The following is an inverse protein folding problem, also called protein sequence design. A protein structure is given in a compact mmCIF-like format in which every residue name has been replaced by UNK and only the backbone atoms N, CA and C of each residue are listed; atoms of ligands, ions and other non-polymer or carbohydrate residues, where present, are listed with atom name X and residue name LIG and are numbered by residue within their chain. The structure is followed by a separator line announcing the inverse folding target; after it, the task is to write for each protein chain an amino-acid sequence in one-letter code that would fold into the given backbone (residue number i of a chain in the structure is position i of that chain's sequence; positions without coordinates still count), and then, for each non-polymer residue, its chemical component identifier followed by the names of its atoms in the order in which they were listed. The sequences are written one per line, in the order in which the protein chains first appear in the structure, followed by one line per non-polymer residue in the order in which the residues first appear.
data_IF_036706714043
#
_entry.id   IF_036706714043
#
_cell.length_a   1.000
_cell.length_b   1.000
_cell.length_c   1.000
_cell.angle_alpha   90.00
_cell.angle_beta   90.00
_cell.angle_gamma   90.00
#
_symmetry.space_group_name_H-M   'P 1'
#
loop_
_entity.id
_entity.type
_entity.pdbx_description
1 polymer ?
#
# COMPACT_ATOMS: atom_id res chain seq x y z
N UNK A 1 -4.37 14.63 -17.99
CA UNK A 1 -3.80 13.93 -16.79
C UNK A 1 -2.21 14.52 -16.97
N UNK A 2 -1.49 14.88 -16.13
CA UNK A 2 -0.24 15.50 -16.49
C UNK A 2 0.67 14.29 -16.69
N UNK A 3 2.12 14.51 -17.07
CA UNK A 3 3.01 12.96 -17.32
C UNK A 3 3.42 12.74 -15.54
N UNK A 4 3.34 13.41 -15.02
CA UNK A 4 3.70 13.11 -13.73
C UNK A 4 3.01 12.42 -12.55
N UNK A 5 1.84 13.19 -13.01
CA UNK A 5 0.84 12.10 -12.56
C UNK A 5 0.15 10.72 -12.37
N UNK A 6 0.60 10.78 -14.30
CA UNK A 6 0.76 9.52 -14.38
C UNK A 6 1.49 8.64 -14.26
N UNK A 7 2.54 9.00 -13.81
CA UNK A 7 3.92 8.39 -13.30
C UNK A 7 3.85 8.42 -11.81
N UNK A 8 3.12 9.03 -11.30
CA UNK A 8 3.10 8.95 -9.84
C UNK A 8 1.73 7.81 -9.14
N UNK A 9 0.65 7.49 -10.62
CA UNK A 9 -0.48 6.62 -10.69
C UNK A 9 0.59 5.24 -10.99
N UNK A 10 0.98 5.28 -11.89
CA UNK A 10 2.20 3.73 -12.08
C UNK A 10 2.86 3.47 -10.95
N UNK A 11 3.86 4.03 -10.48
CA UNK A 11 4.66 3.83 -8.95
C UNK A 11 3.54 3.40 -8.24
N UNK A 12 2.60 3.88 -7.91
CA UNK A 12 1.80 3.30 -6.53
C UNK A 12 0.97 2.45 -7.09
N UNK A 13 0.69 1.80 -8.32
CA UNK A 13 0.18 0.42 -9.29
C UNK A 13 1.34 -0.56 -8.70
N UNK A 14 2.52 -0.03 -9.24
CA UNK A 14 3.60 -0.93 -8.51
C UNK A 14 3.82 -1.02 -7.23
N UNK A 15 3.37 -0.42 -6.15
CA UNK A 15 3.33 -0.62 -4.59
C UNK A 15 2.04 -1.69 -4.50
N UNK A 16 1.25 -1.02 -5.00
CA UNK A 16 0.21 -2.17 -4.96
C UNK A 16 0.16 -3.95 -5.44
N UNK A 17 1.05 -3.67 -6.97
CA UNK A 17 1.38 -4.95 -7.05
C UNK A 17 2.06 -5.62 -5.79
N UNK A 18 3.37 -5.22 -5.51
CA UNK A 18 3.99 -5.73 -4.20
C UNK A 18 3.21 -6.05 -2.80
N UNK A 19 2.24 -5.09 -2.67
CA UNK A 19 1.74 -5.43 -1.79
C UNK A 19 1.13 -6.41 -2.06
N UNK A 20 0.39 -6.62 -2.70
CA UNK A 20 -0.95 -8.15 -3.15
C UNK A 20 0.16 -9.44 -2.97
N UNK A 21 1.54 -9.10 -3.76
CA UNK A 21 2.35 -10.36 -3.51
C UNK A 21 3.06 -10.45 -2.08
N UNK A 22 3.34 -8.91 -1.66
CA UNK A 22 3.97 -9.71 0.31
C UNK A 22 2.54 -9.66 0.96
N UNK A 23 1.41 -9.63 0.59
CA UNK A 23 0.40 -10.21 1.66
C UNK A 23 0.20 -11.75 1.52
N UNK A 24 0.22 -12.37 0.32
CA UNK A 24 0.43 -14.15 0.18
C UNK A 24 1.62 -14.44 1.15
N UNK A 25 2.61 -13.74 1.05
CA UNK A 25 3.61 -14.50 2.23
C UNK A 25 2.94 -14.16 3.82
N UNK A 26 2.88 -12.90 3.89
CA UNK A 26 2.41 -12.54 4.97
C UNK A 26 1.35 -13.55 5.22
N UNK A 27 0.62 -13.73 4.80
CA UNK A 27 -1.12 -14.91 5.30
C UNK A 27 -0.35 -16.21 5.52
N UNK A 28 0.87 -17.13 4.85
CA UNK A 28 1.45 -18.07 5.15
C UNK A 28 2.27 -18.24 6.81
N UNK A 29 2.54 -16.87 7.32
CA UNK A 29 3.56 -16.56 8.18
C UNK A 29 2.69 -16.09 9.09
N UNK A 30 1.23 -15.43 9.00
CA UNK A 30 0.38 -14.38 9.84
C UNK A 30 0.13 -15.55 11.26
N UNK A 31 -0.20 -15.42 12.24
CA UNK A 31 -0.46 -15.79 13.59
C UNK A 31 -2.70 -15.64 13.69
N UNK A 32 -3.03 -17.17 14.30
CA UNK A 32 -4.04 -17.21 14.09
C UNK A 32 -5.23 -16.21 14.45
N UNK A 33 -4.82 -15.16 15.17
CA UNK A 33 -5.60 -13.86 15.55
C UNK A 33 -5.66 -12.67 14.69
N UNK A 34 -4.51 -13.32 13.63
CA UNK A 34 -4.40 -11.54 12.36
C UNK A 34 -5.17 -12.57 11.17
N UNK A 35 -5.33 -13.63 10.66
CA UNK A 35 -5.96 -14.35 9.27
C UNK A 35 -7.30 -13.44 9.14
N UNK A 36 -7.88 -13.10 9.55
CA UNK A 36 -8.93 -12.02 8.94
C UNK A 36 -8.50 -10.40 8.83
N UNK A 37 -7.81 -10.37 9.65
CA UNK A 37 -7.31 -8.68 9.47
C UNK A 37 -6.50 -9.07 8.35
N UNK A 38 -5.47 -9.83 7.77
CA UNK A 38 -4.52 -10.48 6.56
C UNK A 38 -5.73 -10.48 5.35
N UNK A 39 -6.48 -11.34 5.03
CA UNK A 39 -7.68 -11.43 4.24
C UNK A 39 -8.29 -9.82 3.64
N UNK A 40 -8.98 -9.17 4.91
CA UNK A 40 -9.55 -8.02 4.42
C UNK A 40 -8.71 -7.48 4.11
N UNK A 41 -7.10 -7.20 4.43
CA UNK A 41 -5.94 -5.94 3.58
C UNK A 41 -5.70 -6.67 2.18
N UNK A 42 -5.70 -7.70 2.26
CA UNK A 42 -5.48 -8.49 0.86
C UNK A 42 -6.12 -8.57 -0.18
N UNK A 43 -7.62 -8.15 -0.02
CA UNK A 43 -9.00 -7.65 -0.27
C UNK A 43 -8.57 -6.67 -0.95
N UNK A 44 -8.53 -5.72 0.46
CA UNK A 44 -8.43 -3.80 -0.20
C UNK A 44 -7.53 -3.82 -0.98
N UNK A 45 -5.99 -4.23 -0.67
CA UNK A 45 -4.48 -4.07 -1.98
C UNK A 45 -5.41 -4.24 -3.21
N UNK A 46 -5.74 -5.87 -3.35
CA UNK A 46 -6.57 -6.09 -4.96
C UNK A 46 -7.46 -5.00 -5.49
N UNK A 47 -8.40 -4.54 -4.63
CA UNK A 47 -9.37 -3.57 -5.36
C UNK A 47 -8.53 -2.53 -5.48
N UNK A 48 -7.92 -1.80 -5.00
CA UNK A 48 -7.03 -0.46 -5.12
C UNK A 48 -5.92 -0.66 -6.59
N UNK A 49 -5.21 -2.12 -6.86
CA UNK A 49 -4.82 -2.18 -7.55
C UNK A 49 -5.98 -2.42 -8.90
N UNK A 50 -7.10 -3.09 -8.66
CA UNK A 50 -7.51 -3.25 -9.78
C UNK A 50 -8.57 -1.72 -10.58
N UNK A 51 -8.86 -1.03 -9.81
CA UNK A 51 -9.21 0.25 -9.58
C UNK A 51 -8.54 1.51 -10.27
N UNK A 52 -6.67 1.11 -9.54
CA UNK A 52 -5.83 2.04 -10.44
C UNK A 52 -5.64 1.73 -11.77
N UNK A 53 -5.56 0.40 -12.61
CA UNK A 53 -5.06 -0.18 -13.67
C UNK A 53 -6.73 0.77 -14.34
N UNK A 54 -7.85 0.20 -13.89
CA UNK A 54 -9.32 0.93 -14.30
C UNK A 54 -8.64 2.41 -14.86
N UNK A 55 -8.14 3.02 -13.62
CA UNK A 55 -7.76 4.67 -14.09
C UNK A 55 -7.01 5.03 -15.21
N UNK A 56 -5.78 4.32 -14.84
CA UNK A 56 -4.69 4.19 -16.14
C UNK A 56 -5.20 4.01 -17.44
N UNK A 57 -5.97 3.16 -17.48
CA UNK A 57 -6.55 2.92 -18.84
C UNK A 57 -7.26 3.68 -19.01
N UNK A 58 -8.32 3.68 -18.21
CA UNK A 58 -9.54 4.97 -18.61
C UNK A 58 -9.32 5.80 -19.33
N UNK A 59 -7.75 6.47 -18.77
CA UNK A 59 -6.74 7.76 -19.22
C UNK A 59 -5.61 7.62 -20.61
N UNK A 60 -5.85 6.36 -20.90
CA UNK A 60 -4.84 6.17 -22.30
C UNK A 60 -3.31 6.41 -21.29
N UNK A 61 -3.38 6.05 -20.23
CA UNK A 61 -2.27 5.68 -19.62
C UNK A 61 -1.78 4.67 -19.56
N UNK A 62 -0.44 4.58 -19.48
CA UNK A 62 0.62 3.24 -19.69
C UNK A 62 0.53 2.67 -17.96
N UNK A 63 -0.24 1.12 -18.58
CA UNK A 63 -0.56 0.42 -17.32
C UNK A 63 0.97 -0.73 -16.88
N UNK A 64 1.57 -0.40 -16.35
CA UNK A 64 3.05 -1.26 -16.08
C UNK A 64 2.70 -2.83 -15.97
N UNK A 65 2.94 -3.44 -15.88
CA UNK A 65 3.04 -4.90 -16.05
C UNK A 65 3.56 -5.31 -14.62
N UNK A 66 2.83 -6.67 -13.76
CA UNK A 66 3.19 -6.78 -12.50
C UNK A 66 4.64 -7.85 -12.97
N UNK A 67 5.73 -7.51 -11.95
CA UNK A 67 6.92 -8.42 -12.00
C UNK A 67 6.28 -10.14 -11.49
N UNK A 68 7.42 -10.87 -11.91
CA UNK A 68 7.12 -12.28 -12.20
C UNK A 68 7.21 -12.35 -10.37
N UNK A 69 8.38 -11.77 -9.28
CA UNK A 69 8.19 -11.53 -7.81
C UNK A 69 9.15 -10.26 -7.97
N UNK A 70 9.26 -10.19 -6.12
CA UNK A 70 9.49 -8.81 -5.65
C UNK A 70 10.18 -9.30 -4.66
N UNK A 71 11.28 -8.54 -4.63
CA UNK A 71 12.16 -8.79 -3.29
C UNK A 71 11.97 -8.31 -1.58
N UNK A 72 11.74 -8.98 -0.96
CA UNK A 72 11.47 -8.59 0.09
C UNK A 72 12.55 -7.80 1.20
N UNK A 73 12.89 -7.05 1.24
CA UNK A 73 13.52 -6.05 2.50
C UNK A 73 13.72 -7.38 3.89
N UNK A 74 13.16 -8.61 4.44
CA UNK A 74 13.69 -9.18 5.04
C UNK A 74 12.75 -10.90 4.82
N UNK A 75 12.84 -11.80 5.28
CA UNK A 75 12.89 -13.04 5.28
C UNK A 75 11.96 -13.12 6.66
N UNK A 76 10.37 -14.00 6.04
CA UNK A 76 9.74 -14.22 6.55
C UNK A 76 9.41 -15.70 6.85
N UNK A 77 9.12 -16.22 8.56
CA UNK A 77 9.45 -17.42 8.45
C UNK A 77 8.21 -17.53 10.19
N UNK A 78 8.13 -16.84 10.77
CA UNK A 78 6.86 -16.49 11.74
C UNK A 78 5.98 -15.10 12.03
N UNK A 79 5.17 -15.16 12.82
CA UNK A 79 4.05 -14.18 12.97
C UNK A 79 4.84 -12.58 13.05
N UNK A 80 6.30 -12.68 14.19
CA UNK A 80 6.34 -11.07 14.07
C UNK A 80 7.25 -11.09 12.90
N UNK A 81 8.07 -11.58 11.89
CA UNK A 81 8.45 -11.03 10.71
C UNK A 81 7.91 -11.08 9.97
N UNK A 82 6.65 -11.29 10.16
CA UNK A 82 5.63 -11.17 9.21
C UNK A 82 4.75 -9.66 8.79
N UNK A 83 4.21 -9.48 10.40
CA UNK A 83 3.95 -8.54 11.21
C UNK A 83 5.03 -7.31 10.37
N UNK A 84 6.22 -6.91 10.59
CA UNK A 84 7.39 -6.58 9.85
C UNK A 84 7.31 -6.28 8.47
N UNK A 85 7.08 -7.55 7.97
CA UNK A 85 6.90 -7.28 6.61
C UNK A 85 5.64 -6.25 6.02
N UNK A 86 4.63 -6.49 6.99
CA UNK A 86 3.44 -5.82 6.69
C UNK A 86 3.44 -3.92 7.10
N UNK A 87 4.29 -3.84 8.28
CA UNK A 87 4.26 -2.69 8.20
C UNK A 87 5.41 -1.81 7.03
N UNK A 88 6.09 -2.64 7.09
CA UNK A 88 6.59 -2.22 5.78
C UNK A 88 6.10 -2.28 4.48
N UNK A 89 4.89 -3.01 3.93
CA UNK A 89 4.37 -2.64 2.39
C UNK A 89 3.22 -1.57 2.82
N UNK A 90 2.92 -1.17 3.98
CA UNK A 90 2.09 -0.17 4.28
C UNK A 90 2.75 1.15 3.99
N UNK A 91 4.12 0.88 4.72
CA UNK A 91 4.88 2.47 4.75
C UNK A 91 5.04 3.05 3.21
N UNK A 92 5.37 1.76 2.45
CA UNK A 92 5.86 2.16 1.08
C UNK A 92 4.68 2.36 -0.27
N UNK A 93 3.60 1.48 0.36
CA UNK A 93 2.51 2.33 -0.47
C UNK A 93 1.85 3.61 0.26
N UNK A 94 1.48 3.68 1.30
CA UNK A 94 1.71 5.31 1.55
C UNK A 94 2.68 6.28 1.33
N UNK A 95 3.56 5.92 0.88
CA UNK A 95 4.48 7.09 0.52
C UNK A 95 4.40 7.20 -1.06
N UNK A 96 4.06 5.87 -1.84
CA UNK A 96 3.49 6.10 -3.30
C UNK A 96 2.12 6.73 -3.00
N UNK A 97 1.09 6.42 -2.60
CA UNK A 97 -0.17 7.13 -2.76
C UNK A 97 0.40 8.76 -2.00
N UNK A 98 0.89 8.89 -1.33
CA UNK A 98 1.18 10.60 -1.05
C UNK A 98 1.83 11.05 -2.13
N UNK A 99 2.59 10.59 -2.65
CA UNK A 99 3.35 11.10 -4.20
C UNK A 99 2.12 11.49 -4.86
N UNK A 100 1.08 10.68 -5.07
CA UNK A 100 -0.07 11.13 -6.31
C UNK A 100 -1.09 11.81 -5.51
N UNK A 101 -0.89 12.22 -4.36
CA UNK A 101 -1.67 13.12 -3.62
C UNK A 101 -0.80 14.56 -4.27
N UNK A 102 0.62 14.62 -3.76
CA UNK A 102 1.02 15.87 -4.40
C UNK A 102 1.34 16.20 -6.25
N UNK A 103 1.37 14.85 -6.67
CA UNK A 103 1.17 15.16 -8.65
C UNK A 103 -0.46 15.32 -8.89
N UNK A 104 -0.71 15.32 -7.92
CA UNK A 104 -2.70 15.16 -8.82
C UNK A 104 -2.78 16.64 -9.38
N UNK A 105 -3.23 16.42 -10.49
CA UNK A 105 -3.40 17.60 -11.15
C UNK A 105 -5.32 17.97 -11.20
N UNK A 106 -6.00 17.01 -10.63
CA UNK A 106 -7.38 16.92 -10.45
C UNK A 106 -7.75 17.24 -9.18
N UNK A 107 -8.89 17.22 -8.66
CA UNK A 107 -9.33 17.12 -7.07
C UNK A 107 -9.97 15.56 -7.05
N UNK A 108 -10.35 15.32 -8.20
CA UNK A 108 -11.28 13.63 -8.10
C UNK A 108 -10.08 12.87 -7.90
N UNK A 109 -8.28 12.98 -8.78
CA UNK A 109 -7.00 12.31 -8.53
C UNK A 109 -6.75 12.17 -6.97
N UNK A 110 -6.61 13.68 -6.38
CA UNK A 110 -6.96 13.89 -5.12
C UNK A 110 -7.38 13.08 -4.03
N UNK A 111 -8.23 12.84 -4.25
CA UNK A 111 -9.20 12.45 -3.59
C UNK A 111 -9.24 10.95 -3.27
N UNK A 112 -9.05 10.57 -4.57
CA UNK A 112 -8.79 8.78 -4.49
C UNK A 112 -7.68 8.64 -3.97
N UNK A 113 -6.34 9.59 -4.38
CA UNK A 113 -4.90 8.99 -3.52
C UNK A 113 -5.07 9.16 -1.87
N UNK A 114 -5.73 10.74 -1.37
CA UNK A 114 -5.94 10.55 0.25
C UNK A 114 -6.37 9.39 0.88
N UNK A 115 -7.56 9.04 -0.05
CA UNK A 115 -8.42 8.16 0.28
C UNK A 115 -7.37 6.44 0.66
N UNK A 116 -6.40 6.21 -0.47
CA UNK A 116 -5.77 5.01 -0.76
C UNK A 116 -4.33 5.22 0.21
N UNK A 117 -4.05 6.66 0.84
CA UNK A 117 -2.58 6.83 1.69
C UNK A 117 -3.50 6.95 2.99
N UNK A 118 -4.69 7.28 3.29
CA UNK A 118 -5.45 7.22 4.83
C UNK A 118 -5.58 5.62 5.00
N UNK A 119 -6.58 5.01 4.04
CA UNK A 119 -5.98 3.28 4.24
C UNK A 119 -5.00 2.72 4.46
N UNK A 120 -3.95 3.01 3.69
CA UNK A 120 -2.34 2.54 4.10
C UNK A 120 -1.81 2.69 5.75
N UNK A 121 -2.25 4.08 5.84
CA UNK A 121 -2.01 4.67 7.28
C UNK A 121 -2.73 4.25 8.40
N UNK A 122 -3.75 3.90 8.07
CA UNK A 122 -4.52 3.04 9.08
C UNK A 122 -4.50 1.40 9.48
N UNK A 123 -3.78 0.76 8.45
CA UNK A 123 -3.40 -0.86 8.33
C UNK A 123 -1.88 -0.63 8.81
N UNK A 124 -0.78 0.05 8.30
CA UNK A 124 0.11 0.36 9.42
C UNK A 124 0.01 0.99 10.49
N UNK A 125 -1.31 1.32 11.28
CA UNK A 125 -1.24 1.70 12.32
C UNK A 125 -1.43 0.22 13.09
N UNK A 126 -2.41 -0.35 12.43
CA UNK A 126 -2.94 -1.72 13.05
C UNK A 126 -1.95 -2.90 13.17
N UNK A 127 -1.03 -2.73 12.09
CA UNK A 127 0.31 -3.58 12.33
C UNK A 127 1.50 -3.05 13.23
N UNK A 128 1.40 -2.04 13.44
CA UNK A 128 2.72 -1.39 14.49
C UNK A 128 2.30 -1.48 15.91
N UNK A 129 0.72 -1.94 16.43
CA UNK A 129 -0.32 -2.18 17.40
C UNK A 129 -0.09 -3.46 17.44
N UNK A 130 -0.26 -4.27 16.62
CA UNK A 130 -0.38 -5.65 16.81
C UNK A 130 1.59 -6.16 17.22
N UNK A 131 2.38 -5.34 16.95
CA UNK A 131 3.75 -5.28 17.33
C UNK A 131 4.09 -4.21 19.02
N UNK A 132 2.90 -4.37 19.41
CA UNK A 132 3.17 -3.32 20.37
C UNK A 132 3.94 -2.31 20.47
N UNK A 133 3.87 -1.33 19.69
CA UNK A 133 4.02 0.23 19.50
C UNK A 133 2.68 1.30 20.45
N UNK A 134 3.10 1.98 20.83
CA UNK A 134 2.40 3.10 21.62
C UNK A 134 3.10 4.58 21.68
N UNK A 135 2.78 5.18 20.79
CA UNK A 135 1.21 5.79 20.14
C UNK A 135 1.69 4.53 18.98
N UNK A 136 1.09 4.03 18.59
CA UNK A 136 1.25 2.77 17.33
C UNK A 136 0.95 3.99 15.93
N UNK A 137 0.93 4.86 15.77
CA UNK A 137 0.64 6.32 14.91
C UNK A 137 2.00 7.54 15.51
N UNK A 138 2.55 7.58 14.02
CA UNK A 138 3.63 8.64 13.97
C UNK A 138 2.71 9.74 13.41
N UNK A 139 2.58 10.76 14.25
CA UNK A 139 2.01 12.13 13.47
C UNK A 139 2.49 12.41 12.40
N UNK A 140 1.96 13.09 11.80
CA UNK A 140 2.04 13.20 10.26
C UNK A 140 2.99 14.64 10.82
N UNK A 141 4.70 14.46 9.58
CA UNK A 141 5.09 15.72 9.88
C UNK A 141 4.66 17.22 9.30
N UNK A 142 4.35 17.64 9.75
CA UNK A 142 4.00 19.44 9.70
C UNK A 142 5.45 19.62 9.99
N UNK A 143 6.22 20.32 9.12
CA UNK A 143 6.79 20.93 9.30
C UNK A 143 6.45 22.76 10.00
N UNK A 144 7.29 23.10 11.16
CA UNK A 144 6.58 24.48 11.33
C UNK A 144 6.53 25.80 10.35
#
# INVERSE_FOLDING_TARGET
MSGTEQQALADALGAEYAAVYAYGMIASHAGAGQQRTVAQYTAAHRARRDATVDILSGRRGIVPAPEAAYTMPLAVSDPDTAAQLAIVVETDTAVAWRAVVEQAGTEITRRIAIEALTESAGRLAVWQSVRGADPATTAFPGRP
#
